data_IF_551950093681
#
_entry.id   IF_551950093681
#
_cell.length_a   1.000
_cell.length_b   1.000
_cell.length_c   1.000
_cell.angle_alpha   90.00
_cell.angle_beta   90.00
_cell.angle_gamma   90.00
#
_symmetry.space_group_name_H-M   'P 1'
#
loop_
_entity.id
_entity.type
_entity.pdbx_description
1 polymer ?
#
# COMPACT_ATOMS: atom_id res chain seq x y z
N UNK A 1 2.72 5.80 -2.82
CA UNK A 1 1.67 5.16 -3.18
C UNK A 1 0.86 4.70 -1.86
N UNK A 2 -0.40 4.53 -2.87
CA UNK A 2 -1.50 4.07 -1.75
C UNK A 2 -1.78 2.71 -2.31
N UNK A 3 -1.92 1.63 -1.17
CA UNK A 3 -2.11 0.06 -1.19
C UNK A 3 -3.76 0.45 -1.06
N UNK A 4 -4.31 -0.51 -1.44
CA UNK A 4 -5.61 -0.71 -1.18
C UNK A 4 -5.96 -2.25 -0.90
N UNK A 5 -6.89 -2.67 0.02
CA UNK A 5 -7.11 -4.37 0.61
C UNK A 5 -8.86 -4.71 0.50
N UNK A 6 -9.26 -5.31 1.19
CA UNK A 6 -10.45 -5.94 1.57
C UNK A 6 -11.12 -4.93 2.78
N UNK A 7 -12.27 -4.39 3.32
CA UNK A 7 -12.88 -4.22 4.25
C UNK A 7 -12.21 -4.92 6.05
N UNK A 8 -12.06 -4.00 6.72
CA UNK A 8 -12.59 -4.80 8.19
C UNK A 8 -10.37 -5.19 8.26
N UNK A 9 -9.56 -4.42 7.47
CA UNK A 9 -8.46 -3.92 7.61
C UNK A 9 -7.06 -5.07 8.23
N UNK A 10 -6.30 -5.10 9.12
CA UNK A 10 -5.63 -5.89 10.04
C UNK A 10 -6.30 -6.54 10.98
N UNK A 11 -7.24 -6.42 11.08
CA UNK A 11 -7.80 -6.82 12.70
C UNK A 11 -8.99 -7.98 12.22
N UNK A 12 -9.26 -8.42 11.16
CA UNK A 12 -10.33 -9.46 10.47
C UNK A 12 -11.46 -8.50 9.74
N UNK A 13 -11.76 -9.15 8.77
CA UNK A 13 -12.97 -8.70 7.75
C UNK A 13 -13.05 -9.58 6.34
N UNK A 14 -13.62 -8.79 5.46
CA UNK A 14 -14.16 -9.50 4.41
C UNK A 14 -12.80 -10.34 3.30
N UNK A 15 -11.87 -10.22 3.73
CA UNK A 15 -10.68 -10.69 3.30
C UNK A 15 -10.67 -12.56 2.69
N UNK A 16 -11.25 -12.95 1.42
CA UNK A 16 -11.22 -14.18 1.53
C UNK A 16 -10.23 -15.10 1.60
N UNK A 17 -8.47 -14.44 1.72
CA UNK A 17 -7.54 -14.77 2.50
C UNK A 17 -7.84 -15.09 3.92
N UNK A 18 -8.37 -14.56 4.84
CA UNK A 18 -8.69 -14.16 5.95
C UNK A 18 -7.25 -13.70 6.79
N UNK A 19 -5.96 -13.92 6.47
CA UNK A 19 -4.88 -12.83 7.26
C UNK A 19 -4.31 -12.30 5.88
N UNK A 20 -4.88 -12.44 5.24
CA UNK A 20 -4.09 -11.51 3.37
C UNK A 20 -3.88 -10.21 3.92
N UNK A 21 -4.80 -9.31 4.85
CA UNK A 21 -5.45 -7.47 5.48
C UNK A 21 -4.04 -7.89 6.07
N UNK A 22 -3.92 -8.79 7.44
CA UNK A 22 -3.00 -8.60 8.54
C UNK A 22 -1.50 -8.16 8.31
N UNK A 23 -1.42 -9.82 7.22
CA UNK A 23 0.14 -9.76 6.67
C UNK A 23 0.53 -8.53 5.90
N UNK A 24 0.02 -8.39 5.08
CA UNK A 24 0.14 -7.00 4.01
C UNK A 24 0.18 -5.75 5.14
N UNK A 25 -0.58 -5.83 5.88
CA UNK A 25 -0.76 -4.23 7.06
C UNK A 25 0.83 -4.65 7.93
N UNK A 26 0.95 -5.68 8.48
CA UNK A 26 2.24 -6.05 9.07
C UNK A 26 3.66 -5.77 8.15
N UNK A 27 3.34 -6.35 7.01
CA UNK A 27 4.78 -5.95 6.00
C UNK A 27 5.00 -4.47 5.49
N UNK A 28 3.77 -3.93 5.45
CA UNK A 28 3.82 -2.46 5.11
C UNK A 28 4.47 -1.51 6.46
N UNK A 29 4.39 -1.83 7.44
CA UNK A 29 4.21 -1.59 8.85
C UNK A 29 6.02 -1.77 9.11
N UNK A 30 6.39 -2.73 8.53
CA UNK A 30 8.03 -3.14 8.40
C UNK A 30 8.18 -3.97 10.20
N UNK A 31 6.65 -4.48 10.39
CA UNK A 31 6.30 -5.14 11.92
C UNK A 31 6.99 -7.11 11.44
N UNK A 32 7.55 -7.23 10.46
CA UNK A 32 7.65 -8.57 9.90
C UNK A 32 9.08 -8.97 9.04
N UNK A 33 9.65 -9.68 9.08
CA UNK A 33 10.74 -10.40 8.17
C UNK A 33 10.39 -10.87 6.76
N UNK A 34 11.19 -10.78 5.95
CA UNK A 34 12.09 -10.03 5.68
C UNK A 34 11.34 -8.38 5.80
N UNK A 35 12.26 -7.45 6.01
CA UNK A 35 11.59 -6.21 5.89
C UNK A 35 11.73 -5.81 4.50
N UNK A 36 10.69 -4.66 3.58
CA UNK A 36 10.76 -4.05 2.65
C UNK A 36 12.37 -3.08 2.65
N UNK A 37 12.66 -3.08 1.58
CA UNK A 37 13.77 -2.13 1.26
C UNK A 37 13.34 -1.16 1.25
N UNK A 38 13.63 0.68 1.67
CA UNK A 38 13.35 1.71 1.99
C UNK A 38 13.38 2.73 0.42
N UNK A 39 13.21 2.18 -0.09
CA UNK A 39 13.02 2.68 -2.08
C UNK A 39 11.78 3.89 -1.76
N UNK A 40 10.98 3.99 -1.12
CA UNK A 40 9.64 4.86 -1.04
C UNK A 40 9.61 5.23 0.29
N UNK A 41 9.99 6.32 1.03
CA UNK A 41 9.64 7.28 2.51
C UNK A 41 8.45 7.03 2.74
N UNK A 42 8.02 5.87 3.89
CA UNK A 42 7.29 5.89 4.86
C UNK A 42 6.09 6.31 4.74
N UNK A 43 6.18 7.71 5.10
CA UNK A 43 4.99 8.56 4.94
C UNK A 43 4.78 9.07 3.64
N UNK A 44 5.27 8.50 2.21
CA UNK A 44 4.77 8.70 1.32
C UNK A 44 4.02 7.17 0.97
N UNK A 45 3.46 6.63 1.72
CA UNK A 45 3.51 5.19 1.86
C UNK A 45 1.90 5.13 2.52
N UNK A 46 0.47 4.72 1.95
CA UNK A 46 -0.51 4.84 2.77
C UNK A 46 -1.28 3.40 2.24
N UNK A 47 -1.94 2.99 3.44
CA UNK A 47 -3.36 1.95 3.37
C UNK A 47 -4.53 2.73 3.65
N UNK A 48 -5.15 2.52 2.33
CA UNK A 48 -6.99 2.60 2.63
C UNK A 48 -8.04 0.56 2.46
N UNK A 49 -8.26 0.58 3.43
CA UNK A 49 -8.72 -0.70 3.48
C UNK A 49 -10.52 -0.50 3.15
N UNK A 50 -10.47 -0.69 1.77
CA UNK A 50 -12.05 -0.43 0.99
C UNK A 50 -12.47 -1.81 0.55
N UNK A 51 -13.32 -2.29 0.63
CA UNK A 51 -14.27 -3.23 0.42
C UNK A 51 -15.16 -3.01 -0.87
N UNK A 52 -15.45 -3.91 -2.10
CA UNK A 52 -16.80 -3.84 -2.78
C UNK A 52 -17.96 -2.68 -2.31
N UNK A 53 -18.08 -1.65 -3.23
CA UNK A 53 -19.07 -0.76 -2.53
C UNK A 53 -18.26 0.47 -1.57
N UNK A 54 -17.09 0.58 -1.41
CA UNK A 54 -16.47 1.76 -0.58
C UNK A 54 -15.56 2.19 -1.91
N UNK A 55 -15.88 2.52 -3.22
CA UNK A 55 -15.68 3.36 -4.22
C UNK A 55 -15.25 4.50 -4.18
N UNK A 56 -16.64 5.42 -3.44
CA UNK A 56 -16.32 6.89 -3.27
C UNK A 56 -15.81 6.70 -1.60
N UNK A 57 -15.44 6.63 -0.91
CA UNK A 57 -13.73 6.42 0.17
C UNK A 57 -13.06 6.31 -0.38
N UNK A 58 -13.22 5.10 -1.05
CA UNK A 58 -11.29 5.08 -1.61
C UNK A 58 -11.13 6.34 -2.40
N UNK A 59 -12.08 6.88 -3.23
CA UNK A 59 -11.74 8.03 -4.19
C UNK A 59 -11.35 9.28 -3.05
N UNK A 60 -11.95 9.27 -2.13
CA UNK A 60 -11.73 10.52 -0.94
C UNK A 60 -10.42 10.04 -0.26
N UNK A 61 -9.90 9.19 0.31
CA UNK A 61 -8.70 8.54 0.43
C UNK A 61 -7.79 9.17 -0.38
N UNK A 62 -8.01 8.82 -1.67
CA UNK A 62 -7.16 9.04 -2.66
C UNK A 62 -6.53 10.49 -2.89
N UNK A 63 -7.84 11.49 -2.73
CA UNK A 63 -8.13 12.64 -3.18
C UNK A 63 -6.96 13.12 -1.76
N UNK A 64 -7.50 13.31 -0.73
CA UNK A 64 -7.02 13.39 0.43
C UNK A 64 -5.48 12.86 0.62
N UNK A 65 -4.73 11.44 0.02
CA UNK A 65 -3.55 11.51 0.57
C UNK A 65 -2.60 12.17 -0.59
N UNK A 66 -3.02 12.61 -2.23
CA UNK A 66 -2.68 13.09 -2.91
C UNK A 66 -2.45 14.43 -2.20
N UNK A 67 -2.98 15.05 -1.86
CA UNK A 67 -3.27 16.55 -0.80
C UNK A 67 -1.95 16.28 -0.59
N UNK A 68 -1.96 15.42 0.61
CA UNK A 68 -0.88 15.36 1.83
C UNK A 68 0.76 14.96 1.02
N UNK A 69 0.46 14.48 -0.17
CA UNK A 69 1.74 13.93 -1.03
C UNK A 69 2.12 15.82 -1.55
N UNK A 70 1.76 16.13 -1.55
CA UNK A 70 1.89 18.02 -2.06
C UNK A 70 3.03 18.39 -1.07
N UNK A 71 2.48 18.05 0.50
CA UNK A 71 3.45 18.93 1.46
C UNK A 71 4.39 18.30 1.98
N UNK A 72 4.51 16.92 1.84
CA UNK A 72 5.97 15.96 1.29
C UNK A 72 6.68 15.85 0.59
N UNK A 73 7.95 16.51 1.05
CA UNK A 73 9.31 17.04 0.00
C UNK A 73 9.59 15.14 -0.45
N UNK A 74 9.85 14.89 -1.90
CA UNK A 74 10.75 14.00 -2.25
C UNK A 74 12.28 14.05 -1.45
N UNK A 75 12.63 12.95 -0.82
CA UNK A 75 14.65 13.37 -0.38
C UNK A 75 15.26 13.28 -1.39
N UNK A 76 16.01 14.06 -1.59
CA UNK A 76 17.06 14.31 -2.83
C UNK A 76 17.56 13.33 -2.34
N UNK A 77 18.01 12.47 -4.41
CA UNK A 77 18.19 11.33 -4.53
C UNK A 77 17.29 10.48 -5.77
N UNK A 78 17.95 9.21 -6.26
CA UNK A 78 17.45 8.73 -7.29
C UNK A 78 16.11 8.57 -7.31
N UNK A 79 15.12 8.23 -7.28
CA UNK A 79 13.79 7.66 -7.68
C UNK A 79 13.98 6.45 -8.07
N UNK A 80 13.50 5.19 -7.34
CA UNK A 80 13.94 4.19 -7.25
C UNK A 80 13.09 3.71 -8.58
N UNK A 81 14.07 3.23 -9.57
CA UNK A 81 13.77 2.69 -10.83
C UNK A 81 12.63 1.47 -10.39
N UNK A 82 11.48 1.32 -11.08
CA UNK A 82 10.63 -0.06 -11.24
C UNK A 82 11.38 -0.47 -11.70
N UNK A 83 11.77 -2.17 -10.84
CA UNK A 83 12.31 -2.73 -11.38
C UNK A 83 11.37 -3.77 -12.44
N UNK A 84 11.95 -3.96 -13.49
CA UNK A 84 11.74 -4.40 -14.42
C UNK A 84 11.74 -5.85 -14.50
N UNK A 85 11.02 -6.86 -13.56
CA UNK A 85 10.83 -7.74 -12.95
C UNK A 85 9.86 -8.44 -14.20
N UNK A 86 10.47 -8.58 -15.59
CA UNK A 86 9.29 -9.61 -16.33
C UNK A 86 8.90 -11.06 -15.33
N UNK A 87 7.76 -10.72 -15.69
CA UNK A 87 6.96 -12.08 -15.14
C UNK A 87 6.99 -12.61 -16.30
N UNK A 88 7.93 -13.15 -16.89
CA UNK A 88 7.45 -14.24 -17.64
C UNK A 88 6.51 -15.31 -17.38
N UNK A 89 5.76 -15.22 -18.28
CA UNK A 89 4.36 -15.90 -18.32
C UNK A 89 4.88 -17.24 -17.97
N UNK A 90 4.96 -18.26 -17.03
CA UNK A 90 4.89 -19.46 -17.19
C UNK A 90 3.29 -20.33 -17.70
N UNK A 91 3.71 -20.97 -18.63
CA UNK A 91 2.65 -21.40 -19.45
C UNK A 91 2.23 -22.30 -18.41
#
# INVERSE_FOLDING_TARGET
MLVTGCRGGTQGGDCVYRLGNRWTGLRLAGAREPHLRAAVPRDRVRIAWAGRGDEAQLAGELRAFRASLATVPWPAGPRPKRSETAHARRD
#
